data_IF_689534391272
#
_entry.id   IF_689534391272
#
_cell.length_a   1.000
_cell.length_b   1.000
_cell.length_c   1.000
_cell.angle_alpha   90.00
_cell.angle_beta   90.00
_cell.angle_gamma   90.00
#
_symmetry.space_group_name_H-M   'P 1'
#
loop_
_entity.id
_entity.type
_entity.pdbx_description
1 polymer ?
#
# COMPACT_ATOMS: atom_id res chain seq x y z
N UNK A 1 -7.26 -38.42 57.04
CA UNK A 1 -6.65 -39.48 58.21
C UNK A 1 -5.87 -40.70 57.37
N UNK A 2 -5.14 -41.09 57.85
CA UNK A 2 -4.10 -42.17 57.02
C UNK A 2 -3.33 -41.70 55.71
N UNK A 3 -2.06 -41.40 55.64
CA UNK A 3 -0.65 -42.21 56.75
C UNK A 3 -0.36 -43.31 55.61
N UNK A 4 1.48 -42.82 54.97
CA UNK A 4 2.59 -43.35 54.94
C UNK A 4 2.45 -44.75 53.53
N UNK A 5 3.33 -44.61 53.13
CA UNK A 5 5.11 -44.71 53.29
C UNK A 5 5.93 -44.58 52.05
N UNK A 6 7.11 -44.08 51.85
CA UNK A 6 8.07 -44.43 51.58
C UNK A 6 9.00 -45.96 51.71
N UNK A 7 9.40 -46.70 51.38
CA UNK A 7 11.35 -47.06 50.97
C UNK A 7 11.43 -47.13 49.42
N UNK A 8 12.60 -46.18 49.49
CA UNK A 8 14.99 -46.31 50.02
C UNK A 8 15.20 -47.55 48.61
N UNK A 9 15.48 -46.69 48.07
CA UNK A 9 17.15 -47.05 47.89
C UNK A 9 17.84 -48.55 47.42
N UNK A 10 18.52 -48.98 46.28
CA UNK A 10 19.84 -49.14 46.28
C UNK A 10 20.86 -49.18 45.26
N UNK A 11 22.12 -48.41 45.44
CA UNK A 11 22.95 -48.29 44.56
C UNK A 11 23.39 -49.37 44.29
N UNK A 12 24.29 -49.65 43.03
CA UNK A 12 25.10 -50.57 42.65
C UNK A 12 26.11 -50.11 41.22
N UNK A 13 27.43 -49.58 42.01
CA UNK A 13 28.73 -49.18 40.71
C UNK A 13 28.83 -50.41 40.18
N UNK A 14 29.62 -50.45 38.73
CA UNK A 14 30.59 -50.95 38.23
C UNK A 14 30.81 -50.55 37.49
N UNK A 15 32.39 -50.33 37.34
CA UNK A 15 33.78 -50.03 37.02
C UNK A 15 34.23 -50.75 34.94
N UNK A 16 34.77 -50.02 34.43
CA UNK A 16 35.80 -49.93 33.51
C UNK A 16 35.67 -51.22 32.80
N UNK A 17 36.12 -50.81 31.16
CA UNK A 17 37.14 -51.22 30.97
C UNK A 17 37.44 -50.52 29.18
N UNK A 18 38.56 -50.07 29.35
CA UNK A 18 38.95 -49.66 28.31
C UNK A 18 39.79 -50.42 26.97
N UNK A 19 38.84 -49.79 26.01
CA UNK A 19 39.91 -50.60 24.75
C UNK A 19 39.80 -49.32 23.46
N UNK A 20 40.77 -49.15 22.66
CA UNK A 20 41.37 -48.07 21.99
C UNK A 20 40.91 -48.55 20.68
N UNK A 21 40.25 -47.90 19.62
CA UNK A 21 40.25 -48.01 17.92
C UNK A 21 40.37 -46.94 17.44
N UNK A 22 41.51 -46.56 16.86
CA UNK A 22 42.15 -45.63 15.95
C UNK A 22 41.34 -45.90 14.44
N UNK A 23 40.29 -45.46 14.14
CA UNK A 23 39.93 -45.07 12.52
C UNK A 23 40.01 -43.93 12.61
N UNK A 24 41.00 -43.90 11.67
CA UNK A 24 40.47 -42.38 10.62
C UNK A 24 39.65 -42.74 9.71
N UNK A 25 38.38 -42.15 9.79
CA UNK A 25 37.77 -41.84 8.19
C UNK A 25 37.27 -40.64 8.21
N UNK A 26 38.33 -40.21 6.70
CA UNK A 26 37.86 -38.55 6.22
C UNK A 26 36.91 -38.14 6.44
N UNK A 27 36.51 -37.13 6.76
CA UNK A 27 35.53 -36.13 6.60
C UNK A 27 35.04 -35.56 4.93
N UNK A 28 34.06 -36.68 4.61
CA UNK A 28 33.76 -35.64 3.40
C UNK A 28 33.39 -34.42 4.20
N UNK A 29 34.02 -33.11 3.55
CA UNK A 29 33.22 -32.12 3.16
C UNK A 29 32.57 -32.51 2.90
N UNK A 30 30.93 -32.35 3.50
CA UNK A 30 29.56 -31.86 2.60
C UNK A 30 29.93 -29.80 2.56
N UNK A 31 30.53 -29.92 1.56
CA UNK A 31 29.83 -28.29 1.13
C UNK A 31 28.61 -28.27 0.53
N UNK A 32 28.01 -29.29 0.82
CA UNK A 32 26.71 -28.40 0.50
C UNK A 32 26.16 -27.34 0.63
N UNK A 33 25.90 -26.51 0.14
CA UNK A 33 25.82 -25.23 0.71
C UNK A 33 24.82 -24.91 1.08
N UNK A 34 24.18 -24.84 2.61
CA UNK A 34 23.38 -24.16 2.99
C UNK A 34 23.20 -23.18 2.36
N UNK A 35 21.69 -22.79 1.68
CA UNK A 35 21.65 -21.49 1.41
C UNK A 35 21.40 -20.00 2.40
N UNK A 36 21.47 -19.22 2.38
CA UNK A 36 21.21 -18.31 3.43
C UNK A 36 19.73 -18.07 3.64
N UNK A 37 19.02 -17.44 4.87
CA UNK A 37 17.47 -17.77 5.42
C UNK A 37 17.66 -15.97 5.31
N UNK A 38 16.64 -15.78 4.27
CA UNK A 38 16.50 -14.05 4.33
C UNK A 38 14.71 -14.07 4.90
N UNK A 39 14.89 -13.14 6.05
CA UNK A 39 13.62 -12.69 6.75
C UNK A 39 13.61 -11.53 6.18
N UNK A 40 11.79 -11.50 5.65
CA UNK A 40 11.31 -10.76 4.74
C UNK A 40 9.45 -10.35 5.69
N UNK A 41 9.88 -9.23 6.11
CA UNK A 41 8.88 -8.22 7.17
C UNK A 41 7.86 -7.82 5.96
N UNK A 42 6.59 -7.99 5.71
CA UNK A 42 5.67 -7.72 5.24
C UNK A 42 3.94 -7.84 5.53
N UNK A 43 3.24 -7.25 5.45
CA UNK A 43 1.77 -7.03 5.64
C UNK A 43 1.06 -8.47 4.71
N UNK A 44 0.01 -8.84 5.86
CA UNK A 44 -0.94 -10.06 5.40
C UNK A 44 -1.22 -9.87 4.35
N UNK A 45 -1.42 -10.77 3.29
CA UNK A 45 -2.54 -11.00 1.85
C UNK A 45 -3.31 -12.04 2.25
N UNK A 46 -4.75 -11.66 2.24
CA UNK A 46 -5.90 -12.72 2.33
C UNK A 46 -5.69 -13.62 1.74
N UNK A 47 -5.57 -13.95 0.66
CA UNK A 47 -5.17 -14.77 -0.86
C UNK A 47 -4.36 -15.80 -0.51
N UNK A 48 -2.74 -15.45 0.36
CA UNK A 48 -1.72 -16.43 0.60
C UNK A 48 -0.63 -15.83 -0.80
N UNK A 49 -0.79 -14.68 -1.33
CA UNK A 49 0.23 -14.22 -2.10
C UNK A 49 1.77 -14.00 -1.71
N UNK A 50 1.77 -13.89 -0.51
CA UNK A 50 3.12 -13.61 0.54
C UNK A 50 3.88 -15.12 0.43
N UNK A 51 3.19 -16.21 1.04
CA UNK A 51 3.64 -17.94 0.90
C UNK A 51 3.93 -18.29 -0.45
N UNK A 52 3.32 -18.20 -1.29
CA UNK A 52 3.68 -18.59 -2.59
C UNK A 52 4.46 -17.81 -3.10
N UNK A 53 4.43 -16.84 -3.23
CA UNK A 53 5.62 -15.62 -3.68
C UNK A 53 7.35 -16.29 -3.01
N UNK A 54 7.05 -16.01 -1.73
CA UNK A 54 8.32 -16.57 -0.90
C UNK A 54 8.74 -17.74 -1.37
N UNK A 55 7.96 -19.33 -1.41
CA UNK A 55 8.15 -20.19 -1.65
C UNK A 55 8.64 -20.90 -3.10
N UNK A 56 8.47 -19.85 -3.92
CA UNK A 56 8.26 -19.79 -5.62
C UNK A 56 9.84 -19.55 -5.69
N UNK A 57 9.90 -18.05 -4.73
CA UNK A 57 11.45 -17.05 -4.80
C UNK A 57 12.45 -18.52 -4.67
N UNK A 58 12.62 -18.89 -3.21
CA UNK A 58 13.35 -19.72 -2.47
C UNK A 58 13.73 -21.22 -3.53
N UNK A 59 12.51 -21.90 -4.10
CA UNK A 59 12.75 -22.97 -5.18
C UNK A 59 13.63 -22.15 -6.04
N UNK A 60 13.95 -20.97 -6.50
CA UNK A 60 14.01 -20.80 -7.62
C UNK A 60 15.35 -20.11 -7.57
N UNK A 61 15.97 -19.35 -6.56
CA UNK A 61 17.42 -19.71 -5.84
C UNK A 61 18.56 -20.84 -5.95
N UNK A 62 17.79 -22.31 -6.33
CA UNK A 62 18.48 -23.50 -6.47
C UNK A 62 19.45 -23.70 -5.35
N UNK A 63 18.88 -22.65 -3.96
CA UNK A 63 19.43 -23.35 -2.81
C UNK A 63 20.33 -22.18 -2.19
N UNK A 64 20.71 -21.17 -3.42
CA UNK A 64 21.22 -20.32 -2.89
C UNK A 64 20.48 -19.20 -1.21
N UNK A 65 19.09 -18.80 -1.25
CA UNK A 65 18.92 -18.78 -0.42
C UNK A 65 17.35 -19.44 -0.47
N UNK A 66 17.04 -18.86 1.56
CA UNK A 66 15.46 -19.33 1.47
C UNK A 66 14.69 -17.97 1.96
N UNK A 67 13.48 -17.84 1.89
CA UNK A 67 12.52 -16.42 2.83
C UNK A 67 11.93 -17.04 2.97
N UNK A 68 12.24 -16.64 4.62
CA UNK A 68 11.44 -16.88 6.02
C UNK A 68 10.40 -15.42 5.80
N UNK A 69 9.02 -15.53 5.85
CA UNK A 69 8.33 -14.51 5.72
C UNK A 69 7.52 -14.56 7.27
N UNK A 70 7.82 -13.21 7.65
CA UNK A 70 7.60 -12.35 8.94
C UNK A 70 6.35 -11.54 8.74
N UNK A 71 5.30 -11.76 9.59
CA UNK A 71 4.14 -10.97 9.04
C UNK A 71 4.15 -10.19 9.97
N UNK A 72 3.78 -8.85 9.44
CA UNK A 72 3.87 -8.05 10.06
C UNK A 72 1.94 -7.49 10.77
N UNK A 73 1.53 -6.59 11.74
CA UNK A 73 0.33 -6.50 12.23
C UNK A 73 -0.81 -6.16 10.64
N UNK A 74 -1.54 -5.72 11.16
CA UNK A 74 -2.92 -5.70 9.84
C UNK A 74 -2.67 -4.19 9.74
N UNK A 75 -2.67 -3.70 10.76
CA UNK A 75 -2.54 -1.65 10.96
C UNK A 75 -1.33 -1.32 10.35
N UNK A 76 -1.79 -0.20 9.67
CA UNK A 76 -0.20 0.35 8.46
C UNK A 76 0.68 1.08 9.58
N UNK A 77 0.32 2.14 10.07
CA UNK A 77 0.91 2.68 11.50
C UNK A 77 1.48 1.30 11.94
N UNK A 78 1.21 0.48 13.14
CA UNK A 78 1.42 -0.30 13.83
C UNK A 78 3.00 -1.21 12.81
N UNK A 79 2.66 -1.81 11.46
CA UNK A 79 3.86 -1.84 10.80
C UNK A 79 4.63 -1.28 10.47
N UNK A 80 4.15 0.16 10.31
CA UNK A 80 5.79 1.32 10.22
C UNK A 80 6.52 1.48 11.63
N UNK A 81 5.45 1.23 12.45
CA UNK A 81 6.24 1.21 13.90
C UNK A 81 7.45 0.24 14.33
N UNK A 82 6.94 -0.76 14.61
CA UNK A 82 7.70 -2.30 14.52
C UNK A 82 8.87 -2.22 13.13
N UNK A 83 8.89 -1.90 11.86
CA UNK A 83 9.83 -1.61 11.57
C UNK A 83 10.95 -0.55 11.67
N UNK A 84 10.00 0.82 12.03
CA UNK A 84 11.34 1.44 12.50
C UNK A 84 11.80 1.68 14.04
N UNK A 85 11.15 0.47 14.82
CA UNK A 85 12.04 0.26 16.06
C UNK A 85 12.96 -1.03 15.62
N UNK A 86 13.09 -1.66 14.52
CA UNK A 86 13.82 -2.82 14.05
C UNK A 86 14.81 -1.89 13.38
N UNK A 87 14.87 -1.27 12.33
CA UNK A 87 15.59 -0.79 11.51
C UNK A 87 15.93 0.47 12.32
N UNK A 88 16.02 1.18 13.26
CA UNK A 88 16.35 2.16 14.21
C UNK A 88 17.63 1.33 14.76
N UNK A 89 17.26 0.35 15.72
CA UNK A 89 18.37 -0.88 16.41
C UNK A 89 19.25 -1.61 15.38
N UNK A 90 19.46 -1.14 13.97
CA UNK A 90 20.06 -1.52 13.48
C UNK A 90 20.12 -3.17 13.03
N UNK A 91 18.86 -3.61 13.29
CA UNK A 91 18.66 -5.26 13.60
C UNK A 91 19.09 -6.12 12.16
N UNK A 92 19.68 -6.99 12.23
CA UNK A 92 20.14 -7.47 10.98
C UNK A 92 19.67 -9.07 11.04
N UNK A 93 18.48 -9.11 11.32
CA UNK A 93 17.55 -10.09 11.34
C UNK A 93 16.66 -9.11 9.77
N UNK A 94 16.66 -7.86 9.69
CA UNK A 94 15.30 -7.62 8.79
C UNK A 94 16.53 -7.54 7.68
N UNK A 95 15.93 -8.16 6.72
CA UNK A 95 17.04 -8.48 5.25
C UNK A 95 15.74 -7.80 4.13
N UNK A 96 14.64 -8.33 3.73
CA UNK A 96 13.85 -7.64 3.13
C UNK A 96 12.39 -6.72 3.67
N UNK A 97 11.63 -5.96 3.02
CA UNK A 97 10.87 -5.56 3.58
C UNK A 97 10.03 -4.86 2.91
N UNK A 98 8.59 -5.46 3.07
CA UNK A 98 7.57 -5.12 2.01
C UNK A 98 6.71 -3.52 2.62
N UNK A 99 7.48 -2.49 1.96
CA UNK A 99 7.13 -1.24 2.66
C UNK A 99 5.99 -0.93 1.59
N UNK A 100 4.95 -0.30 2.36
CA UNK A 100 3.81 1.05 2.10
C UNK A 100 4.53 1.89 1.30
N UNK A 101 4.25 2.71 -0.13
CA UNK A 101 4.99 3.54 -0.78
C UNK A 101 5.48 4.44 -0.09
N UNK A 102 4.66 4.94 0.79
CA UNK A 102 4.65 6.32 1.29
C UNK A 102 5.93 6.23 2.36
N UNK A 103 6.36 4.60 2.46
CA UNK A 103 7.96 4.79 3.40
C UNK A 103 8.85 4.80 3.03
N UNK A 104 9.07 5.07 1.40
CA UNK A 104 10.48 4.98 0.63
C UNK A 104 11.33 6.04 0.91
N UNK A 105 10.97 7.67 1.14
CA UNK A 105 11.30 8.65 1.68
C UNK A 105 11.79 8.51 2.92
N UNK A 106 11.13 7.96 3.74
CA UNK A 106 11.40 8.32 5.55
C UNK A 106 12.62 7.32 5.38
N UNK A 107 12.69 5.72 5.02
CA UNK A 107 13.45 4.82 5.69
C UNK A 107 14.85 4.77 4.77
N UNK A 108 14.99 5.66 3.38
CA UNK A 108 15.74 6.22 2.88
C UNK A 108 16.34 7.27 3.11
N UNK A 109 15.53 8.23 4.04
CA UNK A 109 16.32 9.42 4.49
C UNK A 109 17.04 9.16 5.81
N UNK A 110 16.68 7.92 6.28
CA UNK A 110 17.28 7.37 7.65
C UNK A 110 18.46 6.77 6.69
N UNK A 111 18.67 6.25 5.97
CA UNK A 111 19.98 5.05 5.78
C UNK A 111 19.29 3.55 6.09
N UNK A 112 18.49 3.84 6.09
CA UNK A 112 17.50 2.10 6.79
C UNK A 112 17.63 1.24 5.45
N UNK A 113 17.75 1.91 4.24
CA UNK A 113 17.74 1.12 3.07
C UNK A 113 19.00 1.19 1.81
N UNK A 114 19.61 -0.14 1.35
CA UNK A 114 20.38 -0.06 0.23
C UNK A 114 20.15 0.52 -1.15
N UNK A 115 20.00 1.45 -2.10
CA UNK A 115 20.47 1.78 -3.26
C UNK A 115 20.01 0.74 -4.86
N UNK A 116 19.18 0.55 -5.00
CA UNK A 116 19.23 -0.26 -6.17
C UNK A 116 20.14 0.30 -7.28
N UNK A 117 20.83 -0.15 -8.12
CA UNK A 117 21.79 0.39 -8.72
C UNK A 117 22.43 -0.74 -10.47
N UNK A 118 22.24 -0.07 -11.30
CA UNK A 118 23.05 -0.85 -12.66
C UNK A 118 22.35 -1.86 -13.11
N UNK A 119 22.27 -2.90 -13.35
CA UNK A 119 21.43 -3.98 -14.09
C UNK A 119 20.02 -4.28 -13.53
N UNK A 120 20.48 -4.52 -12.35
CA UNK A 120 19.42 -4.86 -10.86
C UNK A 120 18.32 -3.87 -11.06
N UNK A 121 18.20 -2.38 -11.04
CA UNK A 121 17.43 -1.34 -10.57
C UNK A 121 17.20 -1.26 -12.20
N UNK A 122 17.89 -1.42 -13.24
CA UNK A 122 16.82 -1.76 -14.70
C UNK A 122 16.02 -2.74 -14.87
N UNK A 123 16.57 -4.16 -14.59
CA UNK A 123 15.36 -5.27 -13.82
C UNK A 123 14.42 -5.43 -12.88
N UNK A 124 14.25 -4.39 -12.33
CA UNK A 124 13.27 -4.29 -11.54
C UNK A 124 11.78 -3.05 -12.20
N UNK A 125 12.93 -2.02 -12.35
CA UNK A 125 11.85 -0.70 -13.04
C UNK A 125 11.34 -1.30 -14.56
N UNK A 126 11.64 -2.31 -15.43
CA UNK A 126 11.72 -2.48 -16.46
C UNK A 126 10.05 -2.70 -16.73
N UNK A 127 9.63 -1.87 -17.94
CA UNK A 127 8.60 -2.15 -18.04
C UNK A 127 6.89 -1.64 -16.34
N UNK A 128 7.38 -1.64 -15.59
CA UNK A 128 6.90 -0.57 -14.43
C UNK A 128 6.36 0.89 -14.79
N UNK A 129 4.93 1.15 -14.17
CA UNK A 129 5.15 2.49 -14.39
C UNK A 129 5.27 3.84 -14.26
N UNK A 130 5.62 5.08 -14.90
CA UNK A 130 6.77 5.50 -14.47
C UNK A 130 6.02 6.28 -12.93
N UNK A 131 5.22 6.61 -12.50
CA UNK A 131 3.94 7.24 -11.22
C UNK A 131 4.69 6.01 -10.06
N UNK A 132 4.65 4.54 -10.58
CA UNK A 132 4.98 3.77 -9.64
C UNK A 132 6.58 3.66 -9.07
N UNK A 133 7.55 3.89 -9.78
CA UNK A 133 8.59 4.12 -10.11
C UNK A 133 9.30 4.90 -9.39
N UNK A 134 8.47 6.40 -9.25
CA UNK A 134 8.71 7.67 -8.28
C UNK A 134 8.07 7.17 -6.90
N UNK A 135 7.61 6.44 -6.76
CA UNK A 135 7.17 6.14 -5.13
C UNK A 135 8.69 4.84 -4.83
N UNK A 136 9.05 4.60 -5.34
CA UNK A 136 9.99 3.61 -5.17
C UNK A 136 11.54 4.06 -4.95
N UNK A 137 11.33 6.02 -5.17
CA UNK A 137 12.77 6.28 -5.26
C UNK A 137 12.66 7.36 -4.07
N UNK A 138 13.81 8.20 -3.96
CA UNK A 138 13.77 9.48 -3.09
C UNK A 138 15.06 9.99 -3.45
N UNK A 139 14.87 11.53 -3.94
CA UNK A 139 16.08 12.17 -4.52
C UNK A 139 17.03 11.55 -5.79
N UNK A 140 16.07 11.31 -6.54
CA UNK A 140 16.70 10.42 -7.56
C UNK A 140 17.12 9.26 -7.72
N UNK A 141 17.34 8.65 -6.57
CA UNK A 141 17.92 6.86 -6.18
C UNK A 141 16.49 6.45 -5.99
N UNK A 142 16.75 4.49 -6.44
CA UNK A 142 16.12 4.08 -6.45
C UNK A 142 16.27 3.13 -4.87
N UNK A 143 15.39 3.02 -4.30
CA UNK A 143 15.56 2.07 -3.10
C UNK A 143 14.32 0.95 -2.69
N UNK A 144 13.27 0.96 -3.51
CA UNK A 144 12.21 -0.43 -3.93
C UNK A 144 12.04 -0.67 -5.03
N UNK A 145 11.67 -2.21 -5.07
CA UNK A 145 11.50 -2.49 -6.18
C UNK A 145 10.19 -2.88 -6.51
N UNK A 146 9.39 -2.25 -7.42
CA UNK A 146 8.21 -2.40 -7.21
C UNK A 146 7.35 -3.54 -7.50
N UNK A 147 6.65 -3.66 -6.10
CA UNK A 147 5.64 -5.12 -6.58
C UNK A 147 4.35 -5.49 -6.90
N UNK A 148 3.49 -4.46 -6.21
CA UNK A 148 1.73 -4.11 -6.53
C UNK A 148 2.12 -2.77 -6.46
N UNK A 149 1.16 -2.56 -7.55
CA UNK A 149 0.42 -1.40 -6.99
C UNK A 149 -1.16 -0.74 -6.58
N UNK A 150 -1.51 0.17 -6.40
CA UNK A 150 -3.26 0.26 -6.12
C UNK A 150 -3.47 1.77 -6.88
N UNK A 151 -4.99 1.80 -6.84
CA UNK A 151 -5.44 3.08 -7.29
C UNK A 151 -6.86 2.58 -7.07
N UNK A 152 -7.39 4.37 -6.97
CA UNK A 152 -8.98 4.34 -6.92
C UNK A 152 -10.25 4.83 -8.00
N UNK A 153 -10.57 3.49 -8.80
CA UNK A 153 -12.35 3.75 -9.33
C UNK A 153 -12.99 4.41 -9.18
N UNK A 154 -13.96 5.09 -10.15
CA UNK A 154 -15.14 5.29 -9.99
C UNK A 154 -15.88 4.44 -9.99
N UNK A 155 -16.86 3.77 -9.00
CA UNK A 155 -17.59 2.48 -9.32
C UNK A 155 -18.87 3.32 -9.17
N UNK A 156 -19.90 2.26 -10.31
CA UNK A 156 -21.01 3.35 -10.20
C UNK A 156 -22.14 2.26 -10.90
N UNK A 157 -23.36 2.42 -10.49
CA UNK A 157 -24.95 1.60 -10.36
C UNK A 157 -25.49 1.66 -12.06
N UNK A 158 -24.91 0.89 -12.87
CA UNK A 158 -25.35 0.65 -14.33
C UNK A 158 -27.06 0.57 -14.35
N UNK A 159 -27.97 0.27 -13.56
CA UNK A 159 -28.75 -0.17 -13.27
C UNK A 159 -29.59 1.49 -12.81
N UNK A 160 -28.46 2.55 -12.09
CA UNK A 160 -29.36 3.86 -11.55
C UNK A 160 -28.77 4.79 -12.30
N UNK A 161 -27.56 4.86 -13.48
CA UNK A 161 -26.96 5.90 -13.91
C UNK A 161 -26.69 5.20 -15.45
N UNK A 162 -27.24 6.16 -16.33
CA UNK A 162 -26.89 5.89 -17.81
C UNK A 162 -25.58 5.90 -18.33
N UNK A 163 -24.83 6.96 -17.55
CA UNK A 163 -23.05 7.09 -18.36
C UNK A 163 -22.49 7.32 -17.03
N UNK A 164 -21.02 7.06 -16.44
CA UNK A 164 -20.42 7.84 -15.45
C UNK A 164 -20.34 9.20 -16.02
N UNK A 165 -20.40 9.75 -13.85
CA UNK A 165 -19.78 11.18 -14.15
C UNK A 165 -18.06 11.15 -14.57
N UNK A 166 -17.85 12.76 -15.49
CA UNK A 166 -16.39 13.00 -15.56
C UNK A 166 -15.82 13.77 -14.37
N UNK A 167 -17.09 14.64 -13.93
CA UNK A 167 -16.36 15.77 -13.27
C UNK A 167 -17.05 15.15 -11.29
N UNK A 168 -17.04 15.41 -10.32
CA UNK A 168 -17.00 15.44 -9.23
C UNK A 168 -18.14 16.39 -9.51
N UNK A 169 -18.21 17.37 -9.61
CA UNK A 169 -19.60 18.36 -9.41
C UNK A 169 -20.93 17.34 -10.43
N UNK A 170 -20.47 16.72 -11.59
CA UNK A 170 -21.56 16.15 -12.12
C UNK A 170 -21.86 14.95 -11.34
N UNK A 171 -21.29 14.22 -10.59
CA UNK A 171 -21.54 12.81 -9.52
C UNK A 171 -22.46 13.08 -8.41
N UNK A 172 -21.38 14.70 -7.97
CA UNK A 172 -22.61 15.18 -7.00
C UNK A 172 -24.46 15.55 -7.54
N UNK A 173 -24.19 15.97 -8.80
CA UNK A 173 -25.85 16.36 -8.90
C UNK A 173 -26.76 15.12 -9.33
N UNK A 174 -25.72 13.95 -9.92
CA UNK A 174 -26.56 12.70 -10.75
C UNK A 174 -27.51 12.08 -9.03
N UNK A 175 -26.29 12.10 -8.36
CA UNK A 175 -26.38 11.37 -7.01
C UNK A 175 -27.85 12.27 -6.33
N UNK A 176 -27.60 13.54 -6.18
CA UNK A 176 -29.13 13.93 -5.47
C UNK A 176 -30.00 14.23 -6.81
N UNK A 177 -30.31 13.85 -7.84
CA UNK A 177 -31.09 13.50 -8.66
C UNK A 177 -31.61 12.34 -8.63
N UNK A 178 -31.00 11.07 -8.16
CA UNK A 178 -31.55 10.18 -7.49
C UNK A 178 -31.76 9.46 -6.21
N UNK A 179 -31.60 10.66 -5.86
CA UNK A 179 -31.51 10.53 -4.01
C UNK A 179 -30.48 9.61 -3.54
N UNK A 180 -29.56 9.35 -3.98
CA UNK A 180 -28.60 8.42 -3.78
C UNK A 180 -27.67 8.99 -2.84
N UNK A 181 -26.26 8.27 -2.60
CA UNK A 181 -25.44 8.35 -1.57
C UNK A 181 -23.96 8.28 -2.73
N UNK A 182 -22.96 9.00 -2.18
CA UNK A 182 -22.00 8.86 -2.63
C UNK A 182 -20.75 8.26 -1.43
N UNK A 183 -20.37 7.07 -1.77
CA UNK A 183 -19.28 6.57 -1.09
C UNK A 183 -17.97 6.84 -1.12
N UNK A 184 -17.24 7.60 -0.10
CA UNK A 184 -15.81 7.76 -0.17
C UNK A 184 -14.98 7.71 1.24
N UNK A 185 -13.74 7.34 1.63
CA UNK A 185 -13.31 7.39 2.60
C UNK A 185 -12.72 8.80 2.94
N UNK A 186 -13.66 9.05 4.14
CA UNK A 186 -13.94 10.49 4.52
C UNK A 186 -13.60 10.42 6.25
N UNK A 187 -13.51 9.19 7.22
CA UNK A 187 -12.69 8.81 8.01
C UNK A 187 -11.62 9.41 8.60
N UNK A 188 -11.40 10.11 10.20
CA UNK A 188 -10.08 10.58 10.68
C UNK A 188 -9.00 9.68 10.38
N UNK A 189 -8.89 9.25 9.13
CA UNK A 189 -7.42 8.38 9.39
C UNK A 189 -6.73 8.91 8.35
N UNK A 190 -5.61 7.75 7.52
CA UNK A 190 -5.03 8.31 6.02
C UNK A 190 -5.82 7.89 5.29
N UNK A 191 -7.23 6.95 4.86
CA UNK A 191 -7.67 7.57 3.83
C UNK A 191 -8.19 8.58 3.38
N UNK A 192 -8.44 9.54 4.40
CA UNK A 192 -8.94 10.99 4.25
C UNK A 192 -7.40 11.81 3.81
N UNK A 193 -6.85 11.30 4.25
CA UNK A 193 -5.23 12.36 3.93
C UNK A 193 -4.92 11.97 1.91
N UNK A 194 -5.17 10.58 1.78
CA UNK A 194 -5.15 10.54 0.30
C UNK A 194 -6.44 10.70 -0.47
N UNK A 195 -7.54 11.15 -0.14
CA UNK A 195 -8.58 11.44 -0.81
C UNK A 195 -8.33 13.10 -0.67
N UNK A 196 -7.80 13.71 0.23
CA UNK A 196 -7.66 15.06 0.31
C UNK A 196 -6.25 15.27 -0.70
N UNK A 197 -5.39 14.41 -0.83
CA UNK A 197 -3.83 14.73 -1.93
C UNK A 197 -4.59 14.01 -3.24
N UNK A 198 -5.78 13.38 -3.97
CA UNK A 198 -6.06 13.36 -5.14
C UNK A 198 -6.98 14.27 -5.42
N UNK A 199 -7.30 15.12 -4.59
CA UNK A 199 -8.59 16.10 -4.85
C UNK A 199 -7.91 17.79 -5.41
N UNK A 200 -6.26 18.12 -4.45
CA UNK A 200 -5.91 18.50 -4.77
C UNK A 200 -4.82 18.48 -6.17
N UNK A 201 -4.15 17.62 -6.11
CA UNK A 201 -3.77 17.22 -7.65
C UNK A 201 -4.39 16.95 -8.86
N UNK A 202 -5.95 16.71 -8.59
CA UNK A 202 -6.75 17.15 -9.65
C UNK A 202 -7.54 18.29 -9.79
N UNK A 203 -7.07 18.79 -9.14
CA UNK A 203 -7.29 20.58 -9.03
C UNK A 203 -6.22 21.23 -9.60
N UNK A 204 -4.96 20.68 -9.73
CA UNK A 204 -3.83 21.07 -10.65
C UNK A 204 -2.84 21.91 -10.38
N UNK A 205 -2.99 21.49 -8.49
CA UNK A 205 -1.51 21.88 -7.65
C UNK A 205 -1.11 20.56 -6.82
N UNK A 206 -0.16 20.71 -5.89
CA UNK A 206 0.57 19.13 -5.67
C UNK A 206 0.49 20.03 -3.80
N UNK A 207 0.38 18.71 -2.91
CA UNK A 207 1.05 19.61 -1.56
C UNK A 207 2.69 19.61 -1.43
N UNK A 208 3.15 19.08 -1.74
CA UNK A 208 5.05 19.51 -2.35
C UNK A 208 5.52 19.19 -3.11
N UNK A 209 6.01 20.14 -3.64
CA UNK A 209 7.05 19.99 -4.62
C UNK A 209 8.43 19.42 -4.59
N UNK A 210 8.76 19.20 -3.30
CA UNK A 210 9.77 18.44 -3.04
C UNK A 210 9.67 17.93 -1.60
N UNK A 211 10.81 17.41 -0.72
CA UNK A 211 10.46 16.50 0.46
C UNK A 211 10.26 17.73 1.41
N UNK A 212 10.54 19.31 1.25
CA UNK A 212 10.10 20.05 2.52
C UNK A 212 9.38 21.45 1.49
N UNK A 213 9.55 21.42 0.21
CA UNK A 213 8.98 22.34 -0.18
C UNK A 213 7.57 21.97 -0.09
N UNK A 214 6.63 23.09 0.46
CA UNK A 214 5.18 23.28 0.12
C UNK A 214 4.57 24.21 -1.02
N UNK A 215 3.79 23.79 -1.85
CA UNK A 215 3.49 24.16 -2.93
C UNK A 215 2.25 24.74 -2.76
N UNK A 216 1.11 23.80 -2.66
CA UNK A 216 -0.24 24.77 -2.50
C UNK A 216 -0.60 25.48 -3.01
N UNK A 217 -1.16 25.94 -4.14
CA UNK A 217 -1.30 26.86 -4.53
C UNK A 217 -2.79 26.98 -4.32
N UNK A 218 -2.93 28.73 -3.81
CA UNK A 218 -4.55 28.60 -3.25
C UNK A 218 -5.96 28.84 -4.24
N UNK A 219 -5.04 28.94 -5.52
CA UNK A 219 -6.98 28.65 -6.58
C UNK A 219 -6.89 27.41 -6.72
N UNK A 220 -6.02 26.84 -7.24
CA UNK A 220 -6.76 24.78 -7.23
C UNK A 220 -6.63 24.07 -5.99
N UNK A 221 -5.94 24.72 -4.80
CA UNK A 221 -6.61 24.06 -3.74
C UNK A 221 -7.75 24.51 -3.09
N UNK A 222 -8.43 25.46 -3.05
CA UNK A 222 -9.33 26.12 -2.54
C UNK A 222 -10.17 26.09 -3.45
N UNK A 223 -10.69 25.52 -4.79
CA UNK A 223 -11.77 24.27 -5.78
C UNK A 223 -11.56 23.04 -5.32
N UNK A 224 -10.32 22.50 -4.47
CA UNK A 224 -10.34 21.52 -4.35
C UNK A 224 -11.29 20.74 -2.84
N UNK A 225 -10.45 22.31 -2.26
CA UNK A 225 -11.52 22.22 -0.73
C UNK A 225 -12.71 22.44 -0.98
N UNK A 226 -13.18 23.48 -1.90
CA UNK A 226 -14.69 23.61 -1.71
C UNK A 226 -15.35 22.41 -2.49
N UNK A 227 -14.96 21.51 -3.40
CA UNK A 227 -16.13 19.88 -3.86
C UNK A 227 -15.52 19.31 -2.78
N UNK A 228 -14.30 19.22 -2.03
CA UNK A 228 -15.14 18.21 -0.61
C UNK A 228 -15.93 19.01 0.20
N UNK A 229 -16.45 20.20 0.81
CA UNK A 229 -16.68 20.83 1.64
C UNK A 229 -18.51 20.69 0.64
N UNK A 230 -18.68 20.69 -0.86
CA UNK A 230 -19.61 20.57 -1.14
C UNK A 230 -20.25 19.15 -1.12
N UNK A 231 -19.56 18.12 -1.54
CA UNK A 231 -20.33 16.73 -0.90
C UNK A 231 -20.32 16.37 0.22
N UNK A 232 -19.41 17.11 1.18
CA UNK A 232 -19.89 16.30 2.29
C UNK A 232 -20.71 17.07 3.21
N UNK A 233 -21.35 18.33 2.50
CA UNK A 233 -22.34 19.11 3.09
C UNK A 233 -24.15 18.69 2.19
N UNK A 234 -23.80 18.38 1.24
CA UNK A 234 -25.08 17.83 0.37
C UNK A 234 -25.69 16.70 0.78
N UNK A 235 -27.02 16.52 0.44
CA UNK A 235 -27.97 15.65 0.28
C UNK A 235 -27.32 14.41 -0.24
N UNK A 236 -26.48 14.16 -0.87
CA UNK A 236 -25.55 13.21 -1.46
C UNK A 236 -24.04 12.08 -0.68
N UNK A 237 -23.93 13.17 0.94
CA UNK A 237 -23.33 12.62 1.22
C UNK A 237 -23.16 11.64 1.92
N UNK A 238 -22.47 10.36 2.37
CA UNK A 238 -23.31 9.19 2.94
C UNK A 238 -23.18 9.76 4.30
N UNK A 239 -24.34 9.20 5.14
CA UNK A 239 -24.84 9.47 6.76
C UNK A 239 -23.57 9.38 7.55
N UNK A 240 -22.37 8.21 7.17
CA UNK A 240 -21.17 8.03 8.03
C UNK A 240 -20.01 8.71 7.29
N UNK A 241 -20.09 9.71 6.40
CA UNK A 241 -19.15 10.41 5.95
C UNK A 241 -17.53 10.46 6.55
N UNK A 242 -17.74 11.32 7.33
CA UNK A 242 -17.01 11.32 8.41
C UNK A 242 -16.15 10.17 9.17
N UNK A 243 -16.73 9.22 9.24
CA UNK A 243 -15.93 8.10 9.60
C UNK A 243 -16.27 6.39 8.74
N UNK A 244 -16.04 7.31 7.52
CA UNK A 244 -16.22 6.45 6.41
C UNK A 244 -14.72 5.86 6.30
N UNK A 245 -14.69 4.98 5.90
CA UNK A 245 -13.16 3.75 5.72
C UNK A 245 -13.22 3.10 4.00
N UNK A 246 -12.61 2.78 3.69
CA UNK A 246 -12.79 1.77 2.38
C UNK A 246 -14.16 0.79 2.35
N UNK A 247 -13.68 0.08 3.52
CA UNK A 247 -15.04 -1.32 4.10
C UNK A 247 -15.83 -0.86 4.09
N UNK A 248 -16.17 0.33 5.47
CA UNK A 248 -17.96 1.03 5.11
C UNK A 248 -17.96 1.66 3.73
N UNK A 249 -17.58 2.24 3.02
CA UNK A 249 -17.73 2.71 1.91
C UNK A 249 -18.47 1.58 0.55
N UNK A 250 -17.39 1.09 1.08
CA UNK A 250 -17.52 -0.30 -0.14
C UNK A 250 -19.43 -1.26 0.86
N UNK A 251 -19.41 -1.71 2.16
CA UNK A 251 -20.44 -2.05 2.48
C UNK A 251 -21.52 -1.22 1.95
N UNK A 252 -21.68 0.12 2.05
CA UNK A 252 -22.47 1.02 1.54
C UNK A 252 -23.07 1.40 0.56
N UNK A 253 -21.84 0.97 -0.55
CA UNK A 253 -22.36 0.21 -1.81
C UNK A 253 -23.53 -0.94 -2.18
N UNK A 254 -22.42 -1.82 -1.40
CA UNK A 254 -23.30 -3.36 -1.47
C UNK A 254 -24.71 -3.45 -1.06
N UNK A 255 -25.38 -2.79 0.22
CA UNK A 255 -26.00 -2.17 0.40
C UNK A 255 -27.16 -1.59 -0.82
N UNK A 256 -26.87 -1.14 -1.52
CA UNK A 256 -27.70 -0.45 -2.97
C UNK A 256 -27.88 0.84 -2.73
N UNK A 257 -28.05 1.86 -1.69
CA UNK A 257 -28.79 2.97 -1.57
C UNK A 257 -27.58 4.13 -2.23
N UNK A 258 -26.12 3.68 -2.97
CA UNK A 258 -25.43 4.48 -3.37
C UNK A 258 -24.99 4.19 -4.93
N UNK A 259 -25.17 5.37 -5.92
CA UNK A 259 -25.17 5.17 -7.01
C UNK A 259 -23.55 5.21 -7.72
N UNK A 260 -22.84 5.49 -6.93
CA UNK A 260 -21.75 6.35 -6.76
C UNK A 260 -20.38 5.51 -5.67
N UNK A 261 -19.56 5.13 -5.81
CA UNK A 261 -18.57 4.48 -4.60
C UNK A 261 -17.09 5.11 -5.62
N UNK A 262 -15.97 5.60 -4.63
CA UNK A 262 -14.11 6.11 -4.86
C UNK A 262 -14.07 4.55 -3.99
N UNK A 263 -13.25 3.85 -4.73
CA UNK A 263 -12.76 2.60 -3.93
C UNK A 263 -11.90 1.64 -4.99
N UNK A 264 -10.95 1.40 -3.92
CA UNK A 264 -9.92 0.40 -4.68
C UNK A 264 -10.43 -0.91 -5.46
N UNK A 265 -9.14 -1.61 -6.10
CA UNK A 265 -9.87 -2.85 -7.00
C UNK A 265 -10.72 -4.23 -6.10
N UNK A 266 -10.71 -4.01 -5.04
CA UNK A 266 -10.95 -5.25 -3.81
C UNK A 266 -12.91 -4.79 -3.74
N UNK A 267 -13.26 -3.82 -4.24
CA UNK A 267 -14.33 -3.80 -4.02
C UNK A 267 -14.94 -4.46 -5.36
N UNK A 268 -14.52 -4.81 -6.19
CA UNK A 268 -15.59 -6.10 -7.43
C UNK A 268 -15.74 -7.12 -6.78
N UNK A 269 -14.48 -7.42 -6.38
CA UNK A 269 -14.06 -9.43 -6.01
C UNK A 269 -14.62 -9.26 -4.82
N UNK A 270 -15.34 -7.88 -3.86
CA UNK A 270 -15.67 -8.24 -2.75
C UNK A 270 -17.78 -8.28 -2.95
N UNK A 271 -18.15 -7.50 -3.88
CA UNK A 271 -19.09 -6.97 -4.02
C UNK A 271 -19.88 -8.54 -4.91
N UNK A 272 -18.66 -9.49 -5.88
CA UNK A 272 -19.13 -10.54 -6.44
C UNK A 272 -19.09 -11.89 -5.39
N UNK A 273 -18.74 -11.60 -4.54
CA UNK A 273 -18.89 -12.56 -3.30
C UNK A 273 -20.24 -12.49 -2.25
N UNK A 274 -20.24 -11.01 -1.99
CA UNK A 274 -21.46 -10.62 -0.79
C UNK A 274 -23.01 -9.87 -1.31
N UNK A 275 -22.60 -9.56 -2.49
CA UNK A 275 -23.86 -8.98 -2.78
C UNK A 275 -23.77 -8.82 -4.64
N UNK A 276 -23.66 -10.20 -5.09
CA UNK A 276 -24.07 -10.85 -6.82
C UNK A 276 -24.95 -10.00 -7.18
N UNK A 277 -26.26 -9.66 -6.80
CA UNK A 277 -27.10 -8.75 -7.36
C UNK A 277 -26.41 -7.27 -7.89
N UNK A 278 -25.48 -6.52 -6.81
CA UNK A 278 -25.06 -5.19 -7.04
C UNK A 278 -23.85 -5.25 -8.17
N UNK A 279 -22.56 -6.53 -7.91
CA UNK A 279 -21.77 -6.74 -9.24
C UNK A 279 -22.36 -7.01 -10.43
N UNK A 280 -23.31 -7.55 -10.68
CA UNK A 280 -24.03 -7.84 -12.00
C UNK A 280 -24.09 -6.05 -12.58
N UNK A 281 -24.80 -5.12 -11.85
CA UNK A 281 -24.81 -4.10 -12.38
C UNK A 281 -23.55 -2.77 -11.75
N UNK A 282 -22.65 -3.46 -11.27
CA UNK A 282 -21.15 -2.58 -10.91
C UNK A 282 -19.86 -2.21 -12.26
N UNK A 283 -20.67 -0.65 -12.38
CA UNK A 283 -19.70 -0.15 -13.92
C UNK A 283 -18.09 0.21 -13.17
N UNK A 284 -17.39 0.41 -13.96
CA UNK A 284 -16.07 1.05 -13.23
C UNK A 284 -15.86 2.17 -14.52
N UNK A 285 -15.51 3.49 -14.06
CA UNK A 285 -14.49 3.93 -14.37
C UNK A 285 -13.69 4.89 -13.72
N UNK A 286 -13.32 5.40 -14.65
CA UNK A 286 -11.35 6.71 -14.05
C UNK A 286 -11.77 7.79 -13.17
N UNK A 287 -11.01 7.86 -12.27
CA UNK A 287 -11.55 8.75 -11.27
C UNK A 287 -12.12 10.09 -11.71
N UNK A 288 -13.13 10.94 -11.19
CA UNK A 288 -13.51 12.26 -11.47
C UNK A 288 -12.38 13.60 -11.49
N UNK A 289 -12.87 14.45 -12.77
CA UNK A 289 -12.03 15.78 -12.88
C UNK A 289 -12.64 16.32 -11.51
N UNK A 290 -11.77 16.94 -10.84
CA UNK A 290 -12.07 18.23 -9.75
C UNK A 290 -12.47 19.25 -10.86
N UNK A 291 -11.61 20.10 -11.81
CA UNK A 291 -11.87 20.97 -12.16
C UNK A 291 -12.00 20.50 -14.05
N UNK A 292 -12.95 21.13 -14.23
CA UNK A 292 -13.35 20.65 -15.66
C UNK A 292 -12.34 20.85 -16.81
N UNK A 293 -11.86 19.76 -17.20
CA UNK A 293 -10.55 19.79 -18.33
C UNK A 293 -9.51 19.62 -17.84
N UNK A 294 -9.28 19.83 -16.74
CA UNK A 294 -7.92 19.05 -16.01
C UNK A 294 -7.88 18.07 -15.94
N UNK A 295 -6.81 17.43 -16.32
CA UNK A 295 -6.72 15.48 -15.57
C UNK A 295 -6.42 15.45 -14.31
N UNK A 296 -7.75 14.27 -14.10
CA UNK A 296 -7.63 13.53 -12.73
C UNK A 296 -6.58 13.10 -12.59
N UNK A 297 -5.89 12.96 -11.15
CA UNK A 297 -5.34 12.14 -10.21
C UNK A 297 -5.83 11.43 -9.18
N UNK A 298 -6.11 10.47 -9.73
CA UNK A 298 -6.39 8.94 -8.75
C UNK A 298 -5.48 9.28 -7.75
N UNK A 299 -5.53 8.31 -6.54
CA UNK A 299 -4.73 8.10 -5.44
C UNK A 299 -3.75 7.12 -6.25
N UNK A 300 -2.49 6.99 -5.50
CA UNK A 300 -1.66 5.97 -6.03
C UNK A 300 -1.59 5.34 -4.94
N UNK A 301 -1.73 3.96 -4.56
CA UNK A 301 -0.63 3.25 -3.75
C UNK A 301 0.12 1.70 -4.32
N UNK A 302 0.40 1.15 -3.00
CA UNK A 302 1.24 -0.32 -3.47
C UNK A 302 1.97 -0.66 -2.49
N UNK A 303 3.08 -1.66 -2.88
CA UNK A 303 4.16 -1.67 -2.04
C UNK A 303 5.37 -2.20 -2.86
N UNK A 304 6.35 -1.17 -2.30
CA UNK A 304 7.75 -1.72 -2.94
C UNK A 304 8.43 -2.82 -1.83
N UNK A 305 9.79 -3.49 -2.46
CA UNK A 305 10.30 -4.55 -1.77
C UNK A 305 11.61 -3.92 -1.78
N UNK A 306 12.05 -3.12 0.14
CA UNK A 306 13.04 -2.83 0.17
C UNK A 306 13.93 -3.79 0.82
N UNK A 307 15.55 -3.50 0.80
CA UNK A 307 16.51 -4.56 1.32
C UNK A 307 17.22 -3.53 2.10
N UNK A 308 17.33 -4.01 3.35
CA UNK A 308 17.68 -3.62 4.53
C UNK A 308 19.15 -2.90 4.29
N UNK A 309 19.48 -1.90 4.75
CA UNK A 309 21.41 -1.17 5.38
C UNK A 309 21.26 -2.61 6.16
N UNK A 310 20.94 -3.02 7.22
CA UNK A 310 21.32 -4.08 8.12
C UNK A 310 21.92 -5.13 7.67
N UNK A 311 20.88 -6.27 6.70
CA UNK A 311 21.45 -7.24 5.97
C UNK A 311 22.67 -7.92 5.83
N UNK A 312 23.27 -8.90 6.36
CA UNK A 312 24.39 -9.61 6.07
C UNK A 312 24.71 -10.54 5.06
N UNK A 313 23.07 -10.35 4.07
CA UNK A 313 23.13 -11.07 2.80
C UNK A 313 22.81 -9.98 1.74
N UNK A 314 23.22 -8.99 1.37
CA UNK A 314 22.74 -8.31 0.81
C UNK A 314 22.80 -8.46 -0.63
N UNK A 315 23.34 -9.20 -1.07
CA UNK A 315 23.70 -10.11 -2.77
C UNK A 315 22.46 -10.75 -2.80
N UNK A 316 22.41 -11.44 -2.49
CA UNK A 316 20.97 -12.37 -2.12
C UNK A 316 19.42 -12.09 -1.57
N UNK A 317 19.77 -10.82 -0.44
CA UNK A 317 18.42 -10.01 -0.68
C UNK A 317 18.06 -9.75 -1.74
N UNK A 318 18.70 -8.62 -2.54
CA UNK A 318 18.69 -8.34 -3.70
C UNK A 318 18.15 -8.86 -5.03
N UNK A 319 18.79 -10.34 -4.61
CA UNK A 319 18.04 -11.34 -6.11
C UNK A 319 16.54 -12.01 -5.70
N UNK A 320 16.63 -11.80 -4.14
CA UNK A 320 15.21 -12.74 -3.47
C UNK A 320 14.02 -11.39 -3.37
N UNK A 321 14.37 -10.10 -3.66
CA UNK A 321 13.55 -8.98 -4.22
C UNK A 321 13.40 -8.59 -5.65
N UNK A 322 14.33 -8.67 -6.17
CA UNK A 322 13.98 -8.91 -7.81
C UNK A 322 13.16 -9.87 -7.87
N UNK A 323 13.24 -11.56 -7.18
CA UNK A 323 11.96 -12.41 -7.59
C UNK A 323 10.94 -12.48 -7.28
N UNK A 324 11.07 -11.66 -6.09
CA UNK A 324 9.45 -10.90 -5.21
C UNK A 324 8.62 -10.23 -6.32
N UNK A 325 9.41 -9.16 -6.88
CA UNK A 325 8.88 -7.97 -7.76
C UNK A 325 8.85 -8.63 -9.43
N UNK A 326 8.65 -9.50 -9.09
CA UNK A 326 9.17 -10.22 -10.73
C UNK A 326 7.89 -10.36 -11.27
N UNK A 327 7.39 -10.04 -12.69
CA UNK A 327 5.82 -10.12 -13.72
C UNK A 327 5.28 -11.14 -12.82
N UNK A 328 5.96 -12.82 -12.75
CA UNK A 328 5.28 -13.84 -12.71
C UNK A 328 4.24 -13.99 -10.85
N UNK A 329 5.71 -13.24 -9.88
CA UNK A 329 4.84 -12.55 -8.50
C UNK A 329 3.67 -11.86 -8.56
N UNK A 330 3.79 -10.60 -9.70
CA UNK A 330 2.82 -10.07 -9.56
C UNK A 330 1.77 -10.37 -10.50
N UNK A 331 1.60 -11.21 -11.11
CA UNK A 331 0.83 -12.40 -11.89
C UNK A 331 -0.29 -13.19 -10.38
N UNK A 332 0.59 -13.47 -9.98
CA UNK A 332 0.31 -14.60 -8.60
C UNK A 332 -0.15 -13.10 -7.74
N UNK A 333 0.06 -12.46 -7.02
CA UNK A 333 -0.95 -11.45 -6.08
C UNK A 333 -1.95 -10.85 -7.45
N UNK A 334 -1.92 -11.07 -7.96
CA UNK A 334 -3.32 -10.55 -9.13
C UNK A 334 -4.53 -12.01 -8.99
N UNK A 335 -3.69 -12.82 -9.12
CA UNK A 335 -5.01 -14.34 -9.12
C UNK A 335 -5.20 -14.17 -7.75
N UNK A 336 -4.68 -14.56 -6.81
CA UNK A 336 -4.79 -14.54 -5.62
C UNK A 336 -5.17 -13.84 -4.96
N UNK A 337 -5.17 -12.25 -4.63
CA UNK A 337 -5.78 -11.28 -4.35
C UNK A 337 -5.96 -10.18 -4.59
N UNK A 338 -6.41 -9.87 -6.16
CA UNK A 338 -6.82 -9.12 -6.70
C UNK A 338 -6.06 -7.70 -7.15
N UNK A 339 -4.42 -7.74 -6.49
CA UNK A 339 -3.76 -6.82 -6.61
C UNK A 339 -3.21 -6.21 -7.92
N UNK A 340 -3.42 -5.07 -8.28
CA UNK A 340 -2.88 -4.34 -9.40
C UNK A 340 -1.66 -4.69 -9.55
N UNK A 341 -0.90 -5.30 -11.09
CA UNK A 341 0.54 -5.20 -11.11
C UNK A 341 0.88 -4.00 -11.19
N UNK A 342 2.06 -3.98 -10.87
CA UNK A 342 2.81 -2.50 -11.43
C UNK A 342 3.87 -2.18 -12.74
N UNK A 343 3.86 -3.80 -13.37
CA UNK A 343 3.85 -4.20 -14.91
C UNK A 343 2.67 -4.06 -15.80
N UNK A 344 3.42 -2.68 -16.71
CA UNK A 344 2.08 -1.79 -17.74
C UNK A 344 1.65 -3.22 -18.85
N UNK A 345 2.65 -3.99 -18.78
CA UNK A 345 2.36 -4.85 -19.98
C UNK A 345 1.61 -5.93 -19.10
N UNK A 346 1.55 -6.35 -17.98
CA UNK A 346 0.64 -7.23 -17.94
C UNK A 346 -1.03 -7.00 -17.93
N UNK A 347 -1.20 -5.72 -17.64
CA UNK A 347 -3.11 -5.56 -17.86
C UNK A 347 -2.95 -6.38 -19.40
N UNK A 348 -2.33 -6.71 -20.60
CA UNK A 348 -2.99 -7.82 -21.51
C UNK A 348 -3.21 -9.05 -20.97
N UNK A 349 -2.35 -9.48 -20.28
CA UNK A 349 -2.10 -11.06 -19.97
C UNK A 349 -3.78 -11.33 -19.16
N UNK A 350 -4.21 -12.52 -19.85
CA UNK A 350 -5.35 -13.69 -19.24
C UNK A 350 -5.72 -13.03 -17.98
N UNK A 351 -4.78 -13.28 -16.83
CA UNK A 351 -4.57 -13.37 -15.55
C UNK A 351 -5.45 -12.00 -15.05
N UNK A 352 -4.85 -11.26 -15.19
CA UNK A 352 -5.13 -9.80 -15.06
C UNK A 352 -6.70 -9.55 -15.71
N UNK A 353 -6.93 -9.75 -17.39
CA UNK A 353 -8.23 -9.55 -17.89
C UNK A 353 -9.18 -10.60 -16.78
N UNK A 354 -9.21 -11.50 -16.26
CA UNK A 354 -9.77 -12.43 -15.37
C UNK A 354 -10.04 -11.62 -14.46
N UNK A 355 -9.35 -11.41 -13.20
CA UNK A 355 -9.55 -10.23 -12.44
C UNK A 355 -10.29 -9.06 -12.62
N UNK A 356 -9.46 -8.23 -13.31
CA UNK A 356 -10.66 -7.46 -13.66
C UNK A 356 -11.54 -7.30 -15.22
N UNK A 357 -12.52 -8.25 -15.13
CA UNK A 357 -13.40 -8.05 -16.44
C UNK A 357 -14.12 -6.76 -16.55
N UNK A 358 -13.71 -6.32 -18.37
CA UNK A 358 -14.00 -5.26 -18.43
C UNK A 358 -13.74 -4.17 -18.35
N UNK A 359 -12.78 -4.09 -17.37
CA UNK A 359 -12.27 -3.00 -16.80
C UNK A 359 -10.53 -2.39 -16.46
N UNK A 360 -9.79 -3.77 -16.71
CA UNK A 360 -8.64 -3.91 -17.02
C UNK A 360 -7.91 -2.85 -17.45
N UNK A 361 -8.86 -1.93 -18.53
CA UNK A 361 -7.76 -0.87 -19.25
C UNK A 361 -8.02 0.49 -18.30
N UNK A 362 -9.33 0.57 -17.73
CA UNK A 362 -9.64 1.73 -16.64
C UNK A 362 -8.46 1.79 -15.47
N UNK A 363 -8.37 0.32 -14.95
CA UNK A 363 -7.26 0.76 -13.85
C UNK A 363 -5.73 0.65 -14.40
N UNK A 364 -5.10 0.56 -15.62
CA UNK A 364 -3.87 0.62 -16.40
C UNK A 364 -4.45 2.43 -16.65
N UNK A 365 -4.72 2.82 -16.97
CA UNK A 365 -5.04 4.40 -16.91
C UNK A 365 -5.54 5.09 -16.08
N UNK A 366 -5.95 4.40 -14.94
CA UNK A 366 -6.24 5.31 -13.26
C UNK A 366 -4.61 5.27 -13.26
N UNK A 367 -4.02 4.32 -12.66
CA UNK A 367 -2.29 4.01 -12.57
C UNK A 367 -1.52 5.12 -12.70
N UNK A 368 -1.94 4.90 -14.71
CA UNK A 368 -1.30 6.40 -15.52
C UNK A 368 -0.83 7.93 -15.23
N UNK A 369 -2.37 7.64 -14.89
CA UNK A 369 -2.65 9.43 -14.38
C UNK A 369 -2.23 9.54 -12.85
N UNK A 370 -2.39 8.65 -11.86
CA UNK A 370 -2.42 8.51 -10.71
C UNK A 370 -1.27 9.27 -10.05
N UNK A 371 -1.59 10.15 -9.39
CA UNK A 371 -0.59 11.15 -8.47
C UNK A 371 0.18 10.37 -7.35
N UNK A 372 1.04 10.66 -7.16
CA UNK A 372 1.39 9.72 -5.52
C UNK A 372 1.55 10.59 -4.80
N UNK A 373 1.14 10.41 -3.44
CA UNK A 373 1.11 10.90 -1.94
C UNK A 373 2.72 11.59 -1.80
N UNK A 374 2.54 13.01 -1.54
CA UNK A 374 4.29 13.26 -1.06
C UNK A 374 5.27 12.37 -0.58
N UNK A 375 6.26 12.60 -1.46
CA UNK A 375 7.30 11.84 -1.09
C UNK A 375 8.40 12.98 -0.08
N UNK A 376 8.10 12.78 1.26
CA UNK A 376 8.65 13.17 2.17
C UNK A 376 9.49 12.46 3.43
N UNK A 377 10.39 12.65 3.98
CA UNK A 377 10.18 11.84 5.54
C UNK A 377 9.29 12.18 6.71
N UNK A 378 9.55 13.57 6.50
CA UNK A 378 7.99 13.75 7.70
C UNK A 378 6.69 13.49 6.94
N UNK A 379 6.38 12.44 5.69
CA UNK A 379 5.03 11.90 6.19
C UNK A 379 4.00 11.77 6.60
N UNK A 380 4.24 11.02 8.06
CA UNK A 380 3.41 11.13 8.85
C UNK A 380 2.87 12.28 9.67
N UNK A 381 3.80 13.27 10.06
CA UNK A 381 3.52 14.19 10.11
C UNK A 381 2.25 15.11 9.56
N UNK A 382 2.42 14.95 8.44
CA UNK A 382 2.22 15.97 7.26
C UNK A 382 0.81 15.14 7.21
N UNK A 383 0.57 13.64 7.02
CA UNK A 383 -0.83 13.39 6.63
C UNK A 383 -1.63 13.97 8.25
N UNK A 384 -0.91 13.57 9.38
CA UNK A 384 -1.91 13.82 11.00
C UNK A 384 -2.33 15.08 10.65
N UNK A 385 -1.43 16.13 9.75
CA UNK A 385 -1.27 17.46 10.07
C UNK A 385 -3.18 18.00 9.09
N UNK A 386 -3.18 17.43 8.02
CA UNK A 386 -4.23 17.61 7.04
C UNK A 386 -5.08 17.16 7.55
N UNK A 387 -5.28 15.83 8.54
CA UNK A 387 -6.80 15.13 8.85
C UNK A 387 -7.06 16.37 10.04
N UNK A 388 -6.06 16.51 11.07
CA UNK A 388 -6.36 17.64 11.81
C UNK A 388 -6.92 18.81 11.75
N UNK A 389 -6.33 19.14 10.53
CA UNK A 389 -6.80 20.65 9.72
C UNK A 389 -8.11 20.80 9.14
N UNK A 390 -8.38 19.37 8.30
CA UNK A 390 -9.62 19.58 8.04
C UNK A 390 -10.96 18.52 8.15
N UNK A 391 -10.46 18.11 8.67
CA UNK A 391 -11.34 17.10 9.26
C UNK A 391 -12.28 16.91 10.51
N UNK A 392 -13.67 17.33 10.55
CA UNK A 392 -14.50 16.62 9.86
C UNK A 392 -14.85 17.52 8.20
N UNK A 393 -14.74 16.89 7.14
CA UNK A 393 -15.38 17.58 6.08
C UNK A 393 -16.06 18.18 5.92
N UNK A 394 -17.03 18.11 6.35
CA UNK A 394 -18.43 18.78 6.48
C UNK A 394 -18.01 20.40 7.11
N UNK A 395 -16.79 20.17 7.76
CA UNK A 395 -16.98 21.90 8.56
C UNK A 395 -15.74 22.72 7.30
N UNK A 396 -15.75 22.25 6.24
CA UNK A 396 -15.54 23.10 5.13
C UNK A 396 -16.37 23.63 4.22
N UNK A 397 -16.66 24.92 4.20
CA UNK A 397 -17.66 25.90 4.12
C UNK A 397 -17.42 25.75 2.06
N UNK A 398 -18.15 25.33 1.50
CA UNK A 398 -18.01 25.20 -0.26
C UNK A 398 -17.93 26.67 -1.02
N UNK A 399 -18.58 27.28 0.20
CA UNK A 399 -18.78 28.91 -0.86
C UNK A 399 -18.03 29.57 -0.15
N UNK A 400 -16.74 29.46 0.67
CA UNK A 400 -16.04 30.17 1.30
C UNK A 400 -15.14 28.67 1.43
N UNK A 401 -14.05 28.37 0.99
CA UNK A 401 -12.93 27.72 1.47
C UNK A 401 -11.52 28.32 1.67
N UNK A 402 -11.69 29.42 1.89
CA UNK A 402 -10.27 30.26 1.92
C UNK A 402 -10.04 30.12 3.77
N UNK A 403 -10.50 29.84 4.77
CA UNK A 403 -10.46 29.50 5.87
C UNK A 403 -10.41 28.05 6.29
N UNK A 404 -10.33 26.78 5.30
CA UNK A 404 -10.34 25.89 5.19
C UNK A 404 -8.51 25.52 4.61
N UNK A 405 -8.15 26.51 3.16
CA UNK A 405 -6.43 26.52 3.13
C UNK A 405 -5.97 27.02 3.89
N UNK A 406 -5.87 28.07 4.33
CA UNK A 406 -5.19 28.62 5.47
C UNK A 406 -4.88 27.87 6.35
N UNK A 407 -5.64 26.80 7.34
CA UNK A 407 -5.13 26.36 8.21
C UNK A 407 -4.47 24.94 7.75
N UNK A 408 -4.74 24.43 6.62
CA UNK A 408 -4.09 23.27 6.06
C UNK A 408 -2.88 24.21 5.94
N UNK A 409 -3.01 24.89 4.78
CA UNK A 409 -1.64 25.26 4.73
C UNK A 409 -0.29 26.03 5.80
N UNK A 410 -0.86 26.17 6.92
CA UNK A 410 -0.13 26.65 8.14
C UNK A 410 0.21 24.83 9.03
N UNK A 411 -0.98 24.35 8.84
CA UNK A 411 -0.26 23.19 9.40
C UNK A 411 0.90 21.90 8.15
N UNK A 412 0.80 21.84 7.21
CA UNK A 412 1.69 21.51 6.39
C UNK A 412 3.09 22.46 6.14
N UNK A 413 2.82 23.75 6.50
CA UNK A 413 4.31 24.52 6.59
C UNK A 413 4.76 23.82 8.33
N UNK A 414 3.97 23.16 9.17
CA UNK A 414 4.70 23.24 10.41
C UNK A 414 5.26 21.57 10.26
N UNK A 415 4.42 20.68 9.86
CA UNK A 415 4.52 19.55 9.37
C UNK A 415 6.38 19.22 8.92
N UNK A 416 6.08 19.53 7.99
CA UNK A 416 7.71 19.62 7.09
C UNK A 416 8.77 20.12 8.00
N UNK A 417 8.49 21.38 8.36
CA UNK A 417 9.62 22.28 9.36
C UNK A 417 10.41 21.69 10.71
N UNK A 418 9.34 20.30 10.79
CA UNK A 418 9.75 19.32 12.33
C UNK A 418 10.60 18.58 11.79
N UNK A 419 11.38 18.27 11.10
CA UNK A 419 12.76 17.41 10.34
C UNK A 419 13.65 17.78 11.13
N UNK A 420 14.04 16.65 11.95
CA UNK A 420 15.35 17.01 12.81
C UNK A 420 15.18 16.97 14.46
N UNK A 421 13.91 16.33 14.78
CA UNK A 421 13.44 16.19 16.16
C UNK A 421 13.54 14.94 16.38
N UNK A 422 13.51 13.71 16.09
CA UNK A 422 14.29 12.39 15.97
C UNK A 422 15.30 11.91 16.98
#
# INVERSE_FOLDING_TARGET
MRVIRRPSAVLASFVLCLAGALGACGGEDETGGRGVTLNWFVATQPGGTIQEVAARCSEQSNGEYTINVELLPTDASQQREQLVRRLGAEDSNVDLIGMDVIWTAEFANAGWLREWTGELAERVTKDVFASVVETASFEGKLYGAPFNTNTQLLWYRTDQVDRPPRTWAEMIDQAERIGGFIQVQAGRYEGFTVWVNAMIESAGTQILAGPTEVELEEGPTTEALAMIGRLANSPAAARDISTSTEDTARLGFEAGNSPFMLNYTFAYASAQANAPEIAENMGAAVFPQVVEGEPARPPLGGFNIGVSAFSEHPDEAFDAAACISSPQSQLTATRLDGLPPSNQRLYKHPVVRKAYPGFARDVAASIRAAGPRPTTPAYTDLSLAIQRSLHPPESIDPDDPGPAYERLREAVNDAVKREGVL
#
